data_IF_201018408955
#
_entry.id   IF_201018408955
#
_cell.length_a   1.000
_cell.length_b   1.000
_cell.length_c   1.000
_cell.angle_alpha   90.00
_cell.angle_beta   90.00
_cell.angle_gamma   90.00
#
_symmetry.space_group_name_H-M   'P 1'
#
loop_
_entity.id
_entity.type
_entity.pdbx_description
1 polymer ?
#
# COMPACT_ATOMS: atom_id res chain seq x y z
N UNK A 1 21.26 33.87 11.22
CA UNK A 1 20.66 33.53 10.16
C UNK A 1 20.70 32.20 9.98
N UNK A 2 19.56 31.06 9.85
CA UNK A 2 19.30 29.80 9.53
C UNK A 2 20.03 29.34 8.94
N UNK A 3 21.58 28.70 8.35
CA UNK A 3 21.70 28.26 7.19
C UNK A 3 20.60 27.30 6.57
N UNK A 4 20.05 27.82 4.90
CA UNK A 4 19.21 27.60 4.69
C UNK A 4 19.73 25.94 3.99
N UNK A 5 19.76 24.84 4.87
CA UNK A 5 20.20 23.72 4.50
C UNK A 5 19.09 22.46 3.75
N UNK A 6 19.00 22.58 2.68
CA UNK A 6 19.04 21.76 1.52
C UNK A 6 18.25 20.47 2.55
N UNK A 7 16.69 20.01 2.28
CA UNK A 7 16.08 18.56 2.63
C UNK A 7 16.99 17.63 1.86
N UNK A 8 17.61 16.74 2.50
CA UNK A 8 18.90 15.52 2.36
C UNK A 8 18.36 14.83 1.16
N UNK A 9 16.82 14.89 0.46
CA UNK A 9 16.42 14.80 -1.20
C UNK A 9 16.99 15.85 -2.35
N UNK A 10 16.90 16.72 -1.85
CA UNK A 10 17.42 18.06 -2.53
C UNK A 10 18.61 17.82 -2.81
N UNK A 11 19.80 17.60 -1.70
CA UNK A 11 21.13 17.57 -1.61
C UNK A 11 21.43 16.58 -2.44
N UNK A 12 20.85 15.43 -2.19
CA UNK A 12 21.50 14.22 -3.18
C UNK A 12 21.36 14.41 -4.75
N UNK A 13 20.03 15.03 -5.26
CA UNK A 13 19.74 15.59 -6.32
C UNK A 13 20.70 16.46 -7.06
N UNK A 14 21.53 17.54 -6.28
CA UNK A 14 22.13 18.10 -7.26
C UNK A 14 23.58 17.50 -7.00
N UNK A 15 23.78 16.29 -6.79
CA UNK A 15 25.07 15.72 -6.88
C UNK A 15 24.91 14.70 -7.84
N UNK A 16 24.08 14.05 -7.73
CA UNK A 16 23.62 13.03 -8.79
C UNK A 16 22.00 12.48 -9.21
N UNK A 17 22.14 11.62 -10.62
CA UNK A 17 20.94 11.19 -10.47
C UNK A 17 20.30 10.09 -9.43
N UNK A 18 19.12 9.95 -8.74
CA UNK A 18 18.77 9.47 -7.51
C UNK A 18 17.72 8.42 -8.29
N UNK A 19 17.80 7.34 -7.62
CA UNK A 19 16.85 5.86 -8.51
C UNK A 19 15.30 6.14 -7.54
N UNK A 20 15.00 5.54 -8.05
CA UNK A 20 12.90 5.49 -7.67
C UNK A 20 13.46 3.74 -7.85
N UNK A 21 13.07 3.24 -6.89
CA UNK A 21 12.31 1.44 -7.13
C UNK A 21 11.85 1.18 -8.00
N UNK A 22 11.50 -0.08 -8.21
CA UNK A 22 10.35 -0.59 -9.41
C UNK A 22 9.31 -1.08 -8.68
N UNK A 23 8.83 -2.43 -9.30
CA UNK A 23 7.08 -2.38 -9.33
C UNK A 23 7.20 -3.27 -8.34
N UNK A 24 6.11 -2.66 -7.51
CA UNK A 24 5.84 -3.71 -6.12
C UNK A 24 4.76 -5.20 -6.58
N UNK A 25 4.09 -4.86 -7.41
CA UNK A 25 3.06 -5.99 -7.68
C UNK A 25 3.41 -7.15 -8.31
N UNK A 26 4.91 -6.38 -9.70
CA UNK A 26 5.76 -7.47 -9.90
C UNK A 26 6.26 -8.82 -9.11
N UNK A 27 6.93 -7.76 -8.21
CA UNK A 27 7.89 -8.76 -7.09
C UNK A 27 6.76 -9.67 -5.85
N UNK A 28 5.39 -8.77 -5.73
CA UNK A 28 4.47 -9.50 -4.74
C UNK A 28 4.27 -10.78 -5.72
N UNK A 29 3.65 -11.23 -7.16
CA UNK A 29 3.40 -12.18 -8.11
C UNK A 29 4.40 -12.70 -7.75
N UNK A 30 5.46 -12.69 -7.97
CA UNK A 30 6.97 -13.93 -7.16
C UNK A 30 6.37 -14.96 -6.36
N UNK A 31 5.98 -14.45 -5.37
CA UNK A 31 5.90 -15.33 -4.19
C UNK A 31 4.50 -15.96 -3.86
N UNK A 32 3.31 -16.07 -5.26
CA UNK A 32 3.04 -17.15 -5.66
C UNK A 32 1.83 -17.55 -4.17
N UNK A 33 1.57 -16.16 -3.79
CA UNK A 33 -0.02 -15.70 -2.36
C UNK A 33 -0.94 -16.34 -2.97
N UNK A 34 -1.66 -17.03 -1.87
CA UNK A 34 -2.94 -17.66 -2.14
C UNK A 34 -4.20 -16.84 -1.13
N UNK A 35 -5.50 -17.36 -0.98
CA UNK A 35 -6.19 -16.56 -1.24
C UNK A 35 -6.42 -16.44 0.89
N UNK A 36 -5.91 -17.57 1.15
CA UNK A 36 -5.60 -16.91 2.46
C UNK A 36 -4.69 -16.34 2.79
N UNK A 37 -3.45 -15.87 2.25
CA UNK A 37 -2.81 -15.12 2.63
C UNK A 37 -2.69 -13.94 2.24
N UNK A 38 -3.50 -13.52 1.47
CA UNK A 38 -4.61 -12.14 1.46
C UNK A 38 -5.58 -11.60 2.59
N UNK A 39 -6.50 -12.59 3.01
CA UNK A 39 -6.90 -12.79 4.21
C UNK A 39 -6.42 -12.51 5.51
N UNK A 40 -5.37 -13.30 5.80
CA UNK A 40 -4.56 -13.49 6.72
C UNK A 40 -5.79 -14.04 8.39
N UNK A 41 -4.80 -13.44 9.49
CA UNK A 41 -6.09 -13.76 10.39
C UNK A 41 -7.16 -12.60 10.57
N UNK A 42 -6.77 -11.81 10.33
CA UNK A 42 -7.87 -10.59 10.02
C UNK A 42 -9.14 -10.75 9.17
N UNK A 43 -8.68 -11.16 7.70
CA UNK A 43 -9.94 -11.31 6.97
C UNK A 43 -10.35 -13.01 6.77
N UNK A 44 -9.99 -13.73 7.87
CA UNK A 44 -10.87 -15.11 7.84
C UNK A 44 -11.90 -15.34 7.81
N UNK A 45 -13.16 -14.70 8.29
CA UNK A 45 -14.67 -14.17 8.19
C UNK A 45 -14.65 -13.52 7.57
N UNK A 46 -14.35 -12.94 6.21
CA UNK A 46 -14.77 -12.24 5.50
C UNK A 46 -15.73 -13.02 4.92
N UNK A 47 -17.15 -12.07 4.67
CA UNK A 47 -18.13 -12.71 3.92
C UNK A 47 -18.40 -12.26 2.42
N UNK A 48 -17.46 -10.95 2.12
CA UNK A 48 -17.63 -10.34 0.63
C UNK A 48 -16.69 -11.31 -0.41
N UNK A 49 -16.72 -10.38 -1.42
CA UNK A 49 -15.29 -11.53 -2.34
C UNK A 49 -13.86 -11.66 -2.32
N UNK A 50 -13.32 -12.35 -2.56
CA UNK A 50 -11.73 -12.88 -2.68
C UNK A 50 -11.50 -11.57 -2.56
N UNK A 51 -10.36 -11.82 -1.76
CA UNK A 51 -9.44 -10.80 -1.46
C UNK A 51 -8.06 -10.75 -2.11
N UNK A 52 -7.94 -11.49 -2.81
CA UNK A 52 -6.85 -12.08 -3.81
C UNK A 52 -6.64 -11.04 -4.68
N UNK A 53 -5.57 -10.38 -5.27
CA UNK A 53 -5.51 -9.18 -5.63
C UNK A 53 -5.61 -7.66 -5.65
N UNK A 54 -5.85 -7.73 -3.75
CA UNK A 54 -5.98 -6.55 -2.98
C UNK A 54 -4.68 -6.59 -2.83
N UNK A 55 -3.51 -5.55 -3.45
CA UNK A 55 -2.43 -5.95 -3.37
C UNK A 55 -1.85 -4.91 -1.82
N UNK A 56 -2.91 -3.98 -1.43
CA UNK A 56 -2.73 -2.91 -0.18
C UNK A 56 -2.96 -3.81 0.91
N UNK A 57 -3.74 -4.83 1.03
CA UNK A 57 -3.80 -5.71 2.07
C UNK A 57 -2.83 -6.43 2.66
N UNK A 58 -1.90 -6.92 1.64
CA UNK A 58 -0.51 -7.35 2.17
C UNK A 58 0.52 -6.30 3.31
N UNK A 59 0.05 -5.24 3.03
CA UNK A 59 0.40 -4.34 4.26
C UNK A 59 0.24 -4.64 5.96
N UNK A 60 -0.90 -5.44 5.95
CA UNK A 60 -1.67 -5.66 7.05
C UNK A 60 -1.44 -6.81 7.33
N UNK A 61 -1.78 -7.91 6.27
CA UNK A 61 -1.58 -9.82 6.25
C UNK A 61 -0.81 -10.36 6.37
N UNK A 62 0.77 -9.80 5.53
CA UNK A 62 1.86 -10.24 5.01
C UNK A 62 3.19 -9.10 5.19
N UNK A 63 3.16 -8.33 6.29
CA UNK A 63 4.00 -7.20 6.77
C UNK A 63 5.43 -7.48 5.41
N UNK A 64 6.04 -8.91 6.19
CA UNK A 64 7.17 -9.23 5.98
C UNK A 64 7.11 -9.40 4.41
N UNK A 65 6.47 -9.92 4.01
CA UNK A 65 7.01 -9.77 2.07
C UNK A 65 6.87 -8.23 1.86
N UNK A 66 6.09 -7.24 2.10
CA UNK A 66 6.58 -6.24 1.43
C UNK A 66 7.63 -5.46 2.08
N UNK A 67 8.10 -5.49 3.40
CA UNK A 67 9.05 -5.40 3.34
C UNK A 67 10.45 -5.99 3.48
N UNK A 68 10.31 -6.91 2.86
CA UNK A 68 11.62 -7.93 2.18
C UNK A 68 11.46 -7.15 0.73
N UNK A 69 10.54 -7.04 0.42
CA UNK A 69 10.51 -6.55 -1.33
C UNK A 69 11.09 -5.00 -1.39
N UNK A 70 11.01 -3.92 -0.28
CA UNK A 70 11.46 -2.58 -0.42
C UNK A 70 13.05 -2.68 0.32
N UNK A 71 13.40 -3.88 0.94
CA UNK A 71 14.52 -3.76 0.87
C UNK A 71 15.26 -4.21 -0.11
N UNK A 72 15.23 -5.49 -0.96
CA UNK A 72 15.58 -5.92 -2.12
C UNK A 72 15.62 -4.88 -3.14
N UNK A 73 14.99 -4.01 -2.91
CA UNK A 73 15.18 -2.89 -3.73
C UNK A 73 16.28 -1.58 -3.37
N UNK A 74 16.02 -1.61 -2.39
CA UNK A 74 17.39 -0.36 -1.60
C UNK A 74 18.58 -1.21 -1.59
N UNK A 75 18.51 -2.45 -1.59
CA UNK A 75 20.24 -2.91 -1.41
C UNK A 75 20.51 -2.82 -2.81
N UNK A 76 19.47 -3.06 -3.74
CA UNK A 76 19.69 -3.06 -5.39
C UNK A 76 20.17 -1.61 -5.50
N UNK A 77 20.33 -0.83 -5.10
CA UNK A 77 20.64 0.79 -4.91
C UNK A 77 19.73 1.15 -4.99
N UNK A 78 18.48 1.11 -4.99
CA UNK A 78 17.05 2.53 -5.11
C UNK A 78 17.35 3.22 -3.85
N UNK A 79 17.18 4.81 -4.52
CA UNK A 79 17.43 5.98 -3.00
C UNK A 79 16.03 5.97 -2.65
N UNK A 80 14.63 5.94 -3.99
CA UNK A 80 13.58 6.30 -3.09
C UNK A 80 12.65 4.85 -3.20
N UNK A 81 11.98 4.79 -2.77
CA UNK A 81 10.69 3.70 -2.32
C UNK A 81 9.64 4.00 -2.03
N UNK A 82 8.53 3.77 -3.26
CA UNK A 82 7.09 3.83 -2.95
C UNK A 82 6.83 3.04 -1.70
N UNK A 83 5.91 3.89 -0.92
CA UNK A 83 4.47 2.87 -0.42
C UNK A 83 3.96 1.58 -0.86
N UNK A 84 3.20 0.56 -0.69
CA UNK A 84 2.58 -0.02 -1.09
C UNK A 84 1.41 0.14 -1.07
N UNK A 85 0.37 1.35 -1.54
CA UNK A 85 -0.41 2.17 -1.64
C UNK A 85 -1.04 2.56 -2.63
N UNK A 86 -0.92 2.08 -3.69
CA UNK A 86 -0.92 2.77 -5.11
C UNK A 86 -3.08 2.80 -4.81
N UNK A 87 -3.68 1.90 -4.71
CA UNK A 87 -4.80 1.58 -5.15
C UNK A 87 -5.49 2.17 -3.09
N UNK A 88 -4.82 2.39 -2.23
CA UNK A 88 -4.95 2.52 -0.92
C UNK A 88 -6.15 3.90 -0.48
N UNK A 89 -6.90 3.57 -0.99
CA UNK A 89 -8.20 4.61 -0.80
C UNK A 89 -9.27 4.35 -1.09
N UNK A 90 -10.90 4.93 -0.31
CA UNK A 90 -12.11 4.23 -0.77
C UNK A 90 -12.37 3.30 -1.48
N UNK A 91 -12.25 4.61 -2.71
CA UNK A 91 -12.75 4.29 -4.18
C UNK A 91 -11.76 3.21 -4.34
N UNK A 92 -10.55 2.65 -4.21
CA UNK A 92 -9.81 1.67 -4.97
C UNK A 92 -10.19 0.95 -4.30
N UNK A 93 -10.52 0.63 -3.07
CA UNK A 93 -10.48 -0.55 -2.16
C UNK A 93 -11.97 -1.34 -1.88
N UNK A 94 -13.14 -0.20 -2.59
CA UNK A 94 -14.60 -0.22 -3.09
C UNK A 94 -14.94 -1.83 -3.44
N UNK A 95 -14.17 -2.47 -4.28
CA UNK A 95 -14.60 -3.62 -4.73
C UNK A 95 -13.97 -4.64 -3.91
N UNK A 96 -13.02 -4.71 -2.84
CA UNK A 96 -13.05 -5.36 -1.79
C UNK A 96 -13.68 -5.53 -0.62
N UNK A 97 -13.60 -4.55 0.13
CA UNK A 97 -13.81 -4.07 0.95
C UNK A 97 -15.01 -3.54 1.25
N UNK A 98 -15.73 -2.59 0.71
CA UNK A 98 -17.10 -1.95 0.71
C UNK A 98 -18.09 -3.06 0.66
N UNK A 99 -19.11 -3.50 1.71
CA UNK A 99 -20.25 -4.08 1.23
C UNK A 99 -21.75 -3.53 1.34
N UNK A 100 -21.46 -2.19 1.00
CA UNK A 100 -22.91 -1.59 -0.07
C UNK A 100 -23.26 -1.90 -1.30
N UNK A 101 -24.28 -2.22 -1.92
CA UNK A 101 -24.98 -2.58 -3.03
C UNK A 101 -25.10 -1.09 -4.19
N UNK A 102 -24.88 -1.63 -5.22
CA UNK A 102 -25.20 -0.07 -6.10
C UNK A 102 -27.05 -0.12 -6.49
N UNK A 103 -27.43 0.73 -6.32
CA UNK A 103 -28.88 0.62 -6.50
C UNK A 103 -28.98 0.43 -8.22
N UNK A 104 -30.24 -1.15 -8.15
CA UNK A 104 -30.06 -1.15 -9.78
C UNK A 104 -28.40 -1.07 -10.35
N UNK A 105 -27.86 -2.16 -9.74
CA UNK A 105 -26.71 -2.49 -10.16
C UNK A 105 -25.59 -1.45 -10.97
N UNK A 106 -25.64 -0.33 -10.78
CA UNK A 106 -24.93 0.90 -11.11
C UNK A 106 -24.37 1.67 -10.08
N UNK A 107 -23.27 1.41 -10.44
CA UNK A 107 -21.92 2.11 -9.57
C UNK A 107 -22.20 4.14 -9.66
N UNK A 108 -23.25 4.86 -9.72
CA UNK A 108 -23.35 5.88 -10.28
C UNK A 108 -22.54 6.98 -8.96
N UNK A 109 -22.82 8.25 -8.81
CA UNK A 109 -22.05 9.14 -8.06
C UNK A 109 -22.44 9.32 -6.48
N UNK A 110 -24.07 8.55 -6.53
CA UNK A 110 -24.15 8.20 -5.23
C UNK A 110 -23.93 7.40 -4.57
N UNK A 111 -23.50 6.09 -5.15
CA UNK A 111 -22.83 5.10 -4.71
C UNK A 111 -21.44 5.51 -4.35
N UNK A 112 -20.71 6.20 -5.02
CA UNK A 112 -19.27 6.53 -4.88
C UNK A 112 -19.54 7.58 -3.56
N UNK A 113 -20.38 8.00 -3.23
CA UNK A 113 -20.54 9.07 -1.91
C UNK A 113 -20.95 8.23 -0.98
N UNK A 114 -21.77 7.11 -0.93
CA UNK A 114 -21.66 6.58 -0.06
C UNK A 114 -20.12 5.18 0.25
N UNK A 115 -19.73 5.07 -0.75
CA UNK A 115 -18.26 4.42 -0.40
C UNK A 115 -17.10 5.45 -0.08
N UNK A 116 -16.98 7.07 0.01
CA UNK A 116 -16.18 7.92 0.57
C UNK A 116 -16.62 8.00 1.83
N UNK A 117 -17.55 8.28 2.16
CA UNK A 117 -18.86 8.70 3.40
C UNK A 117 -18.08 7.30 4.62
N UNK A 118 -18.00 5.99 4.33
CA UNK A 118 -18.02 4.96 4.83
C UNK A 118 -16.90 4.84 5.95
N UNK A 119 -17.35 4.98 7.18
CA UNK A 119 -16.40 5.16 7.93
C UNK A 119 -15.45 4.43 8.70
N UNK A 120 -16.11 2.85 8.33
CA UNK A 120 -15.07 1.44 8.22
C UNK A 120 -13.89 1.32 7.56
N UNK A 121 -14.71 1.84 5.87
CA UNK A 121 -13.29 1.24 4.97
C UNK A 121 -12.28 2.50 5.00
N UNK A 122 -13.20 4.06 5.37
CA UNK A 122 -12.17 5.05 5.71
C UNK A 122 -10.94 4.96 6.36
N UNK A 123 -11.53 4.61 8.20
CA UNK A 123 -10.23 3.94 9.27
C UNK A 123 -9.52 2.57 8.34
N UNK A 124 -9.78 1.66 8.11
CA UNK A 124 -9.29 0.65 7.08
C UNK A 124 -8.15 1.21 6.67
N UNK A 125 -8.56 2.22 4.99
CA UNK A 125 -7.53 2.57 4.10
C UNK A 125 -6.71 3.63 4.76
N UNK A 126 -6.98 4.60 6.08
CA UNK A 126 -6.23 4.86 6.85
C UNK A 126 -5.08 4.22 7.40
N UNK A 127 -5.41 3.13 8.21
CA UNK A 127 -4.53 1.85 8.91
C UNK A 127 -3.28 1.53 7.59
N UNK A 128 -4.71 0.92 6.42
CA UNK A 128 -3.03 0.56 5.24
C UNK A 128 -2.25 1.61 5.14
N UNK A 129 -2.54 2.80 4.80
CA UNK A 129 -1.67 3.68 4.61
C UNK A 129 -0.26 4.33 5.70
N UNK A 130 -0.65 4.01 7.07
CA UNK A 130 -0.23 4.14 8.48
C UNK A 130 0.83 3.53 8.32
N UNK A 131 0.61 1.49 7.89
CA UNK A 131 0.94 -0.12 8.33
C UNK A 131 1.98 0.66 6.98
N UNK A 132 1.60 0.82 5.62
CA UNK A 132 2.56 0.70 4.32
C UNK A 132 3.82 1.88 4.66
N UNK A 133 3.81 2.76 5.19
CA UNK A 133 4.57 3.89 5.48
C UNK A 133 5.57 3.68 6.59
N UNK A 134 4.99 2.79 7.50
CA UNK A 134 6.08 2.23 8.72
C UNK A 134 6.86 0.97 8.06
N UNK A 135 6.17 0.03 7.10
CA UNK A 135 6.91 -0.74 6.50
C UNK A 135 8.06 -0.01 5.62
N UNK A 136 7.57 0.49 4.90
CA UNK A 136 8.92 1.49 4.21
C UNK A 136 9.99 2.10 4.97
N UNK A 137 9.65 2.68 5.80
CA UNK A 137 10.51 2.80 6.96
C UNK A 137 11.47 2.52 7.18
N UNK A 138 10.97 1.05 8.08
CA UNK A 138 11.89 -0.08 8.68
C UNK A 138 12.63 -0.55 7.65
N UNK A 139 11.73 -1.09 6.17
CA UNK A 139 12.95 -1.46 5.24
C UNK A 139 14.21 -0.37 4.99
N UNK A 140 14.27 1.00 4.67
CA UNK A 140 15.14 1.95 4.55
C UNK A 140 16.45 2.33 5.98
N UNK A 141 15.72 1.89 7.28
CA UNK A 141 16.24 1.67 8.24
C UNK A 141 17.16 0.51 8.66
N UNK A 142 16.73 -0.63 8.01
CA UNK A 142 17.55 -1.80 7.82
C UNK A 142 18.64 -1.71 6.79
N UNK A 143 18.73 -1.13 5.66
CA UNK A 143 19.44 -0.86 4.85
C UNK A 143 20.60 0.01 5.05
N UNK A 144 20.22 1.04 5.73
CA UNK A 144 21.21 2.57 5.98
C UNK A 144 22.20 2.03 7.19
#
# INVERSE_FOLDING_TARGET
>A
MAANRLHPLEALLCERIVVLDGAMGTMIQRHKLSESDYRGKRFVDWQGKDLKGSLELLNLTQPQIIEEIHSQYLEAGADIVETNTFSATTIGLHDFLFQGEPVRGRKDQKFFQHVVDDVDLRKLVREINLAAAKIARRAAQRVA
#
